data_IF_779198852713
#
_entry.id   IF_779198852713
#
_cell.length_a   1.000
_cell.length_b   1.000
_cell.length_c   1.000
_cell.angle_alpha   90.00
_cell.angle_beta   90.00
_cell.angle_gamma   90.00
#
_symmetry.space_group_name_H-M   'P 1'
#
loop_
_entity.id
_entity.type
_entity.pdbx_description
1 polymer ?
#
# COMPACT_ATOMS: atom_id res chain seq x y z
N UNK A 1 4.15 -75.75 11.73
CA UNK A 1 4.64 -74.31 12.48
C UNK A 1 5.70 -73.50 11.70
N UNK A 2 5.68 -72.39 11.12
CA UNK A 2 6.20 -71.35 10.66
C UNK A 2 7.51 -71.55 9.87
N UNK A 3 8.27 -70.70 8.83
CA UNK A 3 9.03 -70.08 8.42
C UNK A 3 8.48 -69.28 7.30
N UNK A 4 8.64 -67.97 7.47
CA UNK A 4 8.62 -67.09 6.20
C UNK A 4 9.37 -66.79 5.60
N UNK A 5 9.40 -66.06 4.11
CA UNK A 5 10.35 -65.45 3.55
C UNK A 5 9.51 -64.01 2.91
N UNK A 6 10.16 -63.07 3.45
CA UNK A 6 9.95 -61.58 3.23
C UNK A 6 10.77 -61.25 2.26
N UNK A 7 10.28 -59.80 1.59
CA UNK A 7 10.62 -59.10 0.97
C UNK A 7 10.93 -59.39 -0.57
N UNK A 8 10.51 -58.41 -1.43
CA UNK A 8 10.89 -56.80 -1.54
C UNK A 8 10.01 -56.18 -2.13
N UNK A 9 9.07 -54.91 -1.61
CA UNK A 9 8.06 -54.58 -1.72
C UNK A 9 9.30 -53.00 -2.26
N UNK A 10 9.26 -52.75 -4.17
CA UNK A 10 9.98 -51.85 -4.07
C UNK A 10 8.90 -50.67 -3.67
N UNK A 11 9.25 -49.50 -2.82
CA UNK A 11 8.56 -48.09 -2.72
C UNK A 11 9.19 -47.10 -3.51
N UNK A 12 8.53 -47.10 -4.77
CA UNK A 12 8.95 -46.09 -5.59
C UNK A 12 8.39 -44.12 -4.57
N UNK A 13 9.47 -43.42 -3.95
CA UNK A 13 9.70 -42.44 -3.56
C UNK A 13 9.18 -41.66 -4.51
N UNK A 14 7.38 -40.99 -4.94
CA UNK A 14 7.72 -40.18 -5.96
C UNK A 14 8.33 -38.51 -5.32
N UNK A 15 9.18 -38.21 -5.59
CA UNK A 15 9.57 -36.95 -5.45
C UNK A 15 8.64 -35.53 -6.10
N UNK A 16 7.43 -35.24 -5.81
CA UNK A 16 6.82 -33.88 -5.62
C UNK A 16 7.31 -32.85 -5.90
N UNK A 17 8.29 -32.40 -6.67
CA UNK A 17 8.71 -31.14 -6.91
C UNK A 17 7.47 -30.02 -7.06
N UNK A 18 7.27 -29.65 -5.56
CA UNK A 18 6.01 -28.20 -5.76
C UNK A 18 6.87 -27.43 -6.14
N UNK A 19 6.80 -27.00 -7.28
CA UNK A 19 6.84 -25.68 -8.41
C UNK A 19 6.00 -24.39 -7.48
N UNK A 20 7.04 -23.84 -6.77
CA UNK A 20 6.61 -22.37 -6.08
C UNK A 20 6.65 -21.47 -7.52
N UNK A 21 5.45 -21.71 -8.04
CA UNK A 21 4.99 -20.43 -8.90
C UNK A 21 4.75 -19.15 -7.79
N UNK A 22 5.66 -18.18 -8.02
CA UNK A 22 5.49 -16.83 -7.40
C UNK A 22 4.18 -16.34 -7.95
N UNK A 23 3.17 -15.89 -6.95
CA UNK A 23 2.08 -15.39 -7.75
C UNK A 23 2.33 -14.24 -8.07
N UNK A 24 2.51 -13.81 -9.69
CA UNK A 24 2.80 -12.64 -9.99
C UNK A 24 1.85 -11.80 -9.23
N UNK A 25 2.50 -10.64 -9.05
CA UNK A 25 1.33 -9.40 -7.88
C UNK A 25 1.31 -8.07 -9.64
N UNK A 26 -0.32 -8.38 -9.59
CA UNK A 26 -0.63 -7.93 -10.97
C UNK A 26 -0.72 -6.81 -11.01
N UNK A 27 0.06 -5.92 -10.77
CA UNK A 27 0.30 -4.49 -10.89
C UNK A 27 0.60 -3.49 -9.27
N UNK A 28 0.69 -2.12 -9.30
CA UNK A 28 1.52 -1.70 -8.29
C UNK A 28 0.67 -2.30 -6.93
N UNK A 29 1.78 -2.31 -6.08
CA UNK A 29 0.93 -2.64 -5.23
C UNK A 29 0.02 -1.71 -3.92
N UNK A 30 0.59 -0.59 -3.85
CA UNK A 30 0.02 0.25 -3.00
C UNK A 30 -1.18 0.89 -3.98
N UNK A 31 -1.67 1.09 -5.10
CA UNK A 31 -2.56 1.34 -5.46
C UNK A 31 -3.84 -0.03 -6.09
N UNK A 32 -3.24 -1.11 -6.64
CA UNK A 32 -4.27 -2.06 -7.62
C UNK A 32 -4.14 -3.29 -6.48
N UNK A 33 -4.29 -2.97 -5.40
CA UNK A 33 -4.47 -4.16 -3.93
C UNK A 33 -5.46 -3.09 -3.19
N UNK A 34 -6.41 -3.29 -2.76
CA UNK A 34 -7.27 -3.07 -1.52
C UNK A 34 -7.14 -3.85 -0.58
N UNK A 35 -6.71 -2.24 0.55
CA UNK A 35 -6.76 -2.85 1.74
C UNK A 35 -7.52 -3.23 2.55
N UNK A 36 -7.63 -4.43 3.00
CA UNK A 36 -9.05 -5.01 3.98
C UNK A 36 -9.30 -3.84 5.28
N UNK A 37 -10.38 -3.50 5.54
CA UNK A 37 -10.40 -2.36 6.13
C UNK A 37 -12.10 -2.54 7.14
N UNK A 38 -12.30 -3.93 6.62
CA UNK A 38 -14.07 -4.05 7.23
C UNK A 38 -15.34 -2.90 6.66
N UNK A 39 -15.86 -2.64 7.73
CA UNK A 39 -16.93 -1.79 7.74
C UNK A 39 -16.47 -0.32 7.80
N UNK A 40 -15.02 -0.01 8.12
CA UNK A 40 -14.58 1.24 8.60
C UNK A 40 -15.17 1.96 7.36
N UNK A 41 -15.32 3.76 7.27
CA UNK A 41 -15.52 4.92 6.41
C UNK A 41 -14.27 4.98 6.31
N UNK A 42 -13.95 5.18 4.33
CA UNK A 42 -13.17 5.95 4.14
C UNK A 42 -13.96 7.11 2.90
N UNK A 43 -12.90 7.22 2.04
CA UNK A 43 -13.63 7.53 0.30
C UNK A 43 -14.51 7.10 -0.40
N UNK A 44 -15.55 7.84 -0.99
CA UNK A 44 -16.63 7.00 -1.54
C UNK A 44 -16.09 6.04 -2.82
N UNK A 45 -16.63 4.96 -2.76
CA UNK A 45 -16.42 3.82 -3.88
C UNK A 45 -17.24 3.45 -4.84
N UNK A 46 -16.97 3.10 -6.04
CA UNK A 46 -18.05 2.04 -6.91
C UNK A 46 -17.87 0.72 -6.47
N UNK A 47 -19.24 0.30 -7.22
CA UNK A 47 -19.27 -0.98 -7.03
C UNK A 47 -19.22 -2.02 -8.52
N UNK A 48 -18.22 -1.62 -9.09
CA UNK A 48 -17.63 -1.88 -10.66
C UNK A 48 -16.64 -2.91 -10.08
N UNK A 49 -16.50 -3.94 -11.28
CA UNK A 49 -14.69 -4.54 -10.97
C UNK A 49 -13.52 -3.93 -10.89
N UNK A 50 -12.97 -4.99 -10.21
CA UNK A 50 -11.44 -4.45 -9.94
C UNK A 50 -11.12 -3.07 -8.93
N UNK A 51 -9.69 -2.75 -9.24
CA UNK A 51 -8.62 -1.78 -8.22
C UNK A 51 -9.01 -0.53 -8.63
N UNK A 52 -9.36 0.05 -9.77
CA UNK A 52 -9.86 0.88 -10.19
C UNK A 52 -11.34 1.28 -10.03
N UNK A 53 -12.19 1.59 -8.85
CA UNK A 53 -14.16 1.93 -9.46
C UNK A 53 -13.85 3.06 -8.40
N UNK A 54 -13.41 4.26 -8.87
CA UNK A 54 -13.62 5.04 -8.17
C UNK A 54 -15.33 5.58 -8.37
N UNK A 55 -15.94 6.27 -7.36
CA UNK A 55 -17.70 6.65 -7.14
C UNK A 55 -17.70 7.82 -8.37
N UNK A 56 -18.47 7.51 -9.55
CA UNK A 56 -18.17 8.60 -10.77
C UNK A 56 -19.11 9.12 -10.38
N UNK A 57 -19.94 9.71 -9.66
CA UNK A 57 -20.36 10.95 -8.92
C UNK A 57 -20.17 11.24 -7.68
N UNK A 58 -18.77 10.99 -7.06
CA UNK A 58 -18.33 11.59 -6.37
C UNK A 58 -17.53 13.33 -6.78
N UNK A 59 -18.13 14.03 -5.87
CA UNK A 59 -17.57 15.75 -6.58
C UNK A 59 -16.11 15.89 -6.31
N UNK A 60 -15.28 15.64 -7.13
CA UNK A 60 -13.83 15.10 -6.50
C UNK A 60 -13.01 16.79 -5.98
N UNK A 61 -14.12 18.01 -6.43
CA UNK A 61 -13.44 19.33 -5.46
C UNK A 61 -13.34 19.19 -4.04
N UNK A 62 -14.56 18.22 -3.30
CA UNK A 62 -14.67 17.58 -2.33
C UNK A 62 -12.83 16.54 -1.53
N UNK A 63 -12.30 16.40 -2.37
CA UNK A 63 -11.00 15.03 -2.10
C UNK A 63 -10.22 15.42 -1.36
N UNK A 64 -9.37 16.43 -0.89
CA UNK A 64 -8.91 16.99 -0.46
C UNK A 64 -9.20 17.43 0.81
N UNK A 65 -10.48 17.89 1.01
CA UNK A 65 -10.83 17.85 2.52
C UNK A 65 -11.73 16.66 3.29
N UNK A 66 -12.20 15.89 2.03
CA UNK A 66 -12.81 14.96 2.59
C UNK A 66 -11.74 13.57 3.03
N UNK A 67 -10.60 13.89 2.30
CA UNK A 67 -9.48 12.71 3.07
C UNK A 67 -8.63 12.91 3.96
N UNK A 68 -8.39 14.28 4.19
CA UNK A 68 -8.09 15.22 5.25
C UNK A 68 -8.76 14.80 6.51
N UNK A 69 -10.31 14.91 6.61
CA UNK A 69 -11.36 14.71 7.94
C UNK A 69 -11.17 13.12 8.43
N UNK A 70 -11.01 11.98 6.92
CA UNK A 70 -10.63 10.67 7.23
C UNK A 70 -9.41 10.52 7.93
N UNK A 71 -8.72 10.76 7.70
CA UNK A 71 -7.04 10.98 8.44
C UNK A 71 -6.92 11.80 9.76
N UNK A 72 -8.45 11.26 10.69
CA UNK A 72 -8.35 11.85 12.20
C UNK A 72 -6.89 10.83 13.05
N UNK A 73 -6.78 11.62 13.69
CA UNK A 73 -5.47 10.56 15.02
C UNK A 73 -6.79 9.46 15.29
N UNK A 74 -7.77 9.09 15.60
CA UNK A 74 -8.49 7.74 16.01
C UNK A 74 -8.61 6.86 14.74
N UNK A 75 -8.01 7.58 13.79
CA UNK A 75 -8.39 6.40 12.18
C UNK A 75 -7.28 5.17 12.11
N UNK A 76 -7.57 4.61 12.14
CA UNK A 76 -6.49 3.03 12.32
C UNK A 76 -5.85 2.89 10.54
N UNK A 77 -4.61 2.61 11.16
CA UNK A 77 -3.29 2.35 9.91
C UNK A 77 -4.11 1.61 8.68
N UNK A 78 -4.87 1.06 8.92
CA UNK A 78 -5.46 -0.08 7.49
C UNK A 78 -6.01 0.98 6.76
N UNK A 79 -7.10 2.12 7.54
CA UNK A 79 -8.04 2.63 6.95
C UNK A 79 -7.24 3.83 6.48
N UNK A 80 -6.30 4.05 6.87
CA UNK A 80 -5.09 5.53 6.42
C UNK A 80 -5.18 5.24 4.84
N UNK A 81 -4.24 3.74 4.95
CA UNK A 81 -3.79 3.13 3.73
C UNK A 81 -4.74 3.24 2.74
N UNK A 82 -5.79 2.80 2.86
CA UNK A 82 -7.05 2.46 2.17
C UNK A 82 -7.80 3.73 1.42
N UNK A 83 -8.43 4.91 2.17
CA UNK A 83 -8.35 6.24 2.39
C UNK A 83 -6.87 6.62 1.32
N UNK A 84 -5.96 6.51 1.42
CA UNK A 84 -4.77 7.90 0.83
C UNK A 84 -4.74 6.69 -0.72
N UNK A 85 -4.97 5.26 -0.74
CA UNK A 85 -4.92 4.45 -2.13
C UNK A 85 -6.40 4.61 -3.17
N UNK A 86 -7.49 4.90 -2.70
CA UNK A 86 -8.58 5.44 -3.26
C UNK A 86 -7.99 7.20 -3.64
N UNK A 87 -7.60 7.85 -3.03
CA UNK A 87 -7.40 9.47 -2.93
C UNK A 87 -6.04 9.53 -4.41
N UNK A 88 -5.08 8.88 -4.44
CA UNK A 88 -4.80 8.25 -5.43
C UNK A 88 -5.03 7.94 -6.46
N UNK A 89 -5.85 7.00 -6.61
CA UNK A 89 -6.38 6.79 -8.14
C UNK A 89 -7.52 8.13 -8.21
N UNK A 90 -8.20 8.71 -7.32
CA UNK A 90 -8.93 9.59 -7.87
C UNK A 90 -8.45 10.94 -8.22
N UNK A 91 -7.39 10.85 -8.08
CA UNK A 91 -6.05 11.95 -8.41
C UNK A 91 -5.21 11.33 -9.34
N UNK A 92 -5.07 10.43 -9.72
CA UNK A 92 -4.33 9.43 -10.88
C UNK A 92 -4.49 10.63 -12.60
N UNK A 93 -5.54 11.27 -12.66
CA UNK A 93 -5.54 11.96 -13.73
C UNK A 93 -5.90 13.63 -13.52
N UNK A 94 -5.38 14.06 -12.22
CA UNK A 94 -5.40 15.19 -11.51
C UNK A 94 -4.35 15.60 -11.08
N UNK A 95 -3.20 15.67 -11.58
CA UNK A 95 -1.87 16.34 -10.90
C UNK A 95 -1.89 17.53 -9.96
N UNK A 96 -2.37 18.35 -10.68
CA UNK A 96 -2.90 19.23 -9.58
C UNK A 96 -3.36 19.08 -8.07
N UNK A 97 -4.37 17.84 -8.17
CA UNK A 97 -5.35 18.00 -6.84
C UNK A 97 -4.11 16.62 -6.28
N UNK A 98 -3.75 16.11 -6.96
CA UNK A 98 -2.61 15.59 -6.42
C UNK A 98 -1.57 15.88 -5.32
N UNK A 99 -1.06 16.85 -6.35
CA UNK A 99 -0.42 17.68 -5.46
C UNK A 99 -0.52 18.53 -4.40
N UNK A 100 -1.49 19.21 -4.43
CA UNK A 100 -2.83 20.01 -3.31
C UNK A 100 -2.89 18.82 -1.89
N UNK A 101 -3.01 17.84 -2.32
CA UNK A 101 -3.27 16.81 -1.48
C UNK A 101 -1.81 16.76 -0.46
N UNK A 102 -0.97 16.21 -1.21
CA UNK A 102 0.80 16.33 -1.25
C UNK A 102 0.94 17.30 -0.23
N UNK A 103 0.59 18.00 -0.57
CA UNK A 103 0.99 19.19 -0.02
C UNK A 103 0.49 19.85 1.72
N UNK A 104 -0.91 19.57 1.89
CA UNK A 104 -1.49 19.80 2.99
C UNK A 104 -1.08 18.40 4.23
N UNK A 105 -0.70 17.06 3.43
CA UNK A 105 -0.33 16.58 4.48
C UNK A 105 1.28 17.22 4.88
N UNK A 106 2.00 17.03 3.90
CA UNK A 106 3.42 17.71 4.64
C UNK A 106 3.00 18.92 5.71
N UNK A 107 2.22 20.03 5.18
CA UNK A 107 2.04 21.15 6.11
C UNK A 107 1.98 20.25 7.65
N UNK A 108 0.53 19.21 7.82
CA UNK A 108 0.41 18.11 9.23
C UNK A 108 1.68 18.19 9.66
N UNK A 109 2.82 17.48 9.02
CA UNK A 109 4.53 17.20 9.00
C UNK A 109 4.75 18.56 9.94
N UNK A 110 5.00 19.73 9.13
CA UNK A 110 5.81 21.01 9.84
C UNK A 110 5.15 21.29 10.86
N UNK A 111 3.55 21.50 11.01
CA UNK A 111 2.54 21.82 12.48
C UNK A 111 2.72 20.76 13.39
N UNK A 112 2.79 19.61 12.80
CA UNK A 112 2.29 18.24 14.36
C UNK A 112 3.29 18.70 14.84
N UNK A 113 3.64 19.09 15.50
CA UNK A 113 4.87 19.35 16.75
C UNK A 113 5.51 17.58 16.92
N UNK A 114 5.80 17.55 18.02
CA UNK A 114 6.14 16.08 18.46
C UNK A 114 5.28 15.41 19.15
N UNK A 115 5.62 14.19 19.02
CA UNK A 115 4.89 12.81 19.35
C UNK A 115 3.68 12.03 18.74
N UNK A 116 2.39 11.10 18.89
CA UNK A 116 1.74 10.90 18.28
C UNK A 116 0.96 11.31 16.92
N UNK A 117 0.41 12.44 17.20
CA UNK A 117 -0.08 13.10 15.94
C UNK A 117 0.95 13.52 14.73
N UNK A 118 2.23 13.88 14.58
CA UNK A 118 3.67 13.90 14.14
C UNK A 118 3.90 12.55 13.59
N UNK A 119 3.91 11.71 14.29
CA UNK A 119 4.02 10.05 13.64
C UNK A 119 3.27 9.73 12.71
N UNK A 120 1.58 9.87 12.74
CA UNK A 120 0.64 9.69 11.68
C UNK A 120 0.74 10.71 10.69
N UNK A 121 0.81 12.15 10.94
CA UNK A 121 1.40 12.69 9.36
C UNK A 121 2.49 12.29 8.74
N UNK A 122 3.42 11.71 9.68
CA UNK A 122 4.97 11.17 8.81
C UNK A 122 4.75 10.14 7.86
N UNK A 123 3.82 9.24 8.45
CA UNK A 123 2.95 7.92 7.87
C UNK A 123 2.49 8.49 6.52
N UNK A 124 0.96 9.26 6.61
CA UNK A 124 0.22 9.63 5.78
C UNK A 124 0.94 10.01 4.74
N UNK A 125 2.05 11.19 5.10
CA UNK A 125 2.61 11.87 3.80
C UNK A 125 3.44 10.63 3.09
N UNK A 126 4.50 10.12 3.95
CA UNK A 126 5.28 8.87 3.34
C UNK A 126 4.71 8.11 2.47
N UNK A 127 3.57 7.68 3.13
CA UNK A 127 2.61 6.52 2.21
C UNK A 127 1.98 6.94 1.01
N UNK A 128 1.43 8.40 1.09
CA UNK A 128 1.01 8.76 -0.41
C UNK A 128 1.84 9.40 -1.35
N UNK A 129 3.06 9.52 -0.83
CA UNK A 129 4.27 9.67 -1.97
C UNK A 129 4.52 8.49 -2.30
N UNK A 130 4.72 7.76 -2.25
CA UNK A 130 4.72 6.35 -2.61
C UNK A 130 3.95 5.86 -3.47
N UNK A 131 2.28 5.73 -2.83
CA UNK A 131 1.51 5.44 -3.45
C UNK A 131 1.91 6.66 -5.53
N UNK A 132 1.42 7.42 -5.21
CA UNK A 132 1.33 8.62 -6.18
C UNK A 132 2.97 8.05 -7.24
N UNK A 133 3.89 7.79 -6.73
CA UNK A 133 5.14 7.11 -7.68
C UNK A 133 4.28 5.71 -8.30
N UNK A 134 3.65 5.07 -7.94
CA UNK A 134 2.95 3.87 -8.56
C UNK A 134 2.37 4.90 -9.89
N UNK A 135 1.45 5.73 -9.88
CA UNK A 135 0.85 6.16 -11.06
C UNK A 135 1.76 6.30 -11.99
N UNK A 136 2.67 6.61 -12.06
CA UNK A 136 3.91 6.29 -13.42
C UNK A 136 3.93 4.90 -13.78
N UNK A 137 3.28 3.99 -13.24
CA UNK A 137 3.46 2.27 -13.68
C UNK A 137 2.38 2.39 -14.19
N UNK A 138 0.63 2.79 -14.44
CA UNK A 138 -0.33 2.59 -14.88
C UNK A 138 -0.12 3.64 -15.91
N UNK A 139 0.28 5.07 -15.60
CA UNK A 139 -0.36 6.57 -16.68
C UNK A 139 0.99 6.93 -17.42
N UNK A 140 2.54 6.21 -17.10
CA UNK A 140 3.29 7.08 -17.82
C UNK A 140 4.02 7.77 -17.10
N UNK A 141 3.25 8.97 -16.64
CA UNK A 141 3.22 10.44 -16.13
C UNK A 141 3.92 10.15 -14.37
N UNK A 142 4.49 11.17 -13.90
CA UNK A 142 4.78 11.48 -12.91
C UNK A 142 3.89 12.52 -11.96
N UNK A 143 3.35 12.28 -11.21
CA UNK A 143 2.43 13.19 -10.23
C UNK A 143 3.55 14.33 -9.35
N UNK A 144 4.31 13.79 -9.23
CA UNK A 144 5.33 14.48 -7.85
C UNK A 144 6.70 14.14 -7.96
N UNK A 145 7.77 15.02 -8.00
CA UNK A 145 9.23 14.67 -8.44
C UNK A 145 9.38 13.20 -7.56
N UNK A 146 9.85 11.52 -8.61
CA UNK A 146 10.18 10.47 -8.10
C UNK A 146 11.61 10.41 -6.96
N UNK A 147 12.26 11.84 -7.34
CA UNK A 147 13.26 12.08 -5.97
C UNK A 147 12.82 11.83 -4.74
N UNK A 148 11.50 12.19 -4.57
CA UNK A 148 10.86 11.93 -3.08
C UNK A 148 11.14 11.01 -2.46
N UNK A 149 11.44 11.02 -1.13
CA UNK A 149 11.55 9.68 -0.33
C UNK A 149 10.59 9.85 1.01
N UNK A 150 9.45 9.01 0.22
CA UNK A 150 8.35 8.73 1.32
C UNK A 150 8.84 7.59 1.90
N UNK A 151 9.19 6.43 1.52
CA UNK A 151 9.68 5.09 2.65
C UNK A 151 10.74 5.81 3.72
N UNK A 152 11.56 6.41 3.68
CA UNK A 152 12.10 7.40 5.10
C UNK A 152 11.54 7.92 5.58
N UNK A 153 10.04 8.43 5.52
CA UNK A 153 9.10 8.99 6.54
C UNK A 153 7.97 7.76 7.06
N UNK A 154 7.95 7.32 6.13
CA UNK A 154 6.95 5.72 6.82
C UNK A 154 7.91 4.82 7.97
N UNK A 155 9.45 4.82 7.36
CA UNK A 155 10.26 4.23 8.18
C UNK A 155 10.31 4.93 9.49
N UNK A 156 10.62 6.42 9.25
CA UNK A 156 10.52 7.18 10.56
C UNK A 156 9.32 7.11 11.47
N UNK A 157 8.08 6.68 11.28
CA UNK A 157 6.83 6.75 11.80
C UNK A 157 7.10 5.34 11.88
N UNK A 158 7.58 4.13 11.68
CA UNK A 158 7.54 2.77 12.29
C UNK A 158 8.55 2.87 13.16
N UNK A 159 9.90 3.34 13.48
CA UNK A 159 10.78 3.60 14.73
C UNK A 159 10.15 4.44 15.77
N UNK A 160 9.09 5.23 15.59
CA UNK A 160 8.43 6.16 16.56
C UNK A 160 6.94 4.87 17.02
N UNK A 161 6.61 4.24 15.97
CA UNK A 161 5.35 3.47 16.59
C UNK A 161 5.95 2.06 16.47
N UNK A 162 7.15 1.44 17.00
CA UNK A 162 7.62 0.28 16.98
C UNK A 162 6.89 -1.07 17.00
N UNK A 163 5.64 -1.32 17.99
CA UNK A 163 4.69 -1.89 18.30
C UNK A 163 3.37 -2.19 17.10
N UNK A 164 3.37 -0.90 16.12
CA UNK A 164 2.27 -0.94 15.01
C UNK A 164 2.48 -1.63 14.49
N UNK A 165 1.93 -3.00 14.14
CA UNK A 165 2.11 -4.30 13.04
C UNK A 165 1.37 -3.29 11.46
N UNK A 166 0.77 -2.57 11.56
CA UNK A 166 -0.05 -2.09 10.47
C UNK A 166 1.28 -1.29 9.86
N UNK A 167 1.73 -0.66 10.80
CA UNK A 167 3.39 0.35 10.03
C UNK A 167 3.85 -0.50 9.45
N UNK A 168 4.27 -1.77 9.65
CA UNK A 168 5.21 -2.41 9.64
C UNK A 168 5.03 -3.06 7.96
N UNK A 169 3.46 -3.94 8.23
CA UNK A 169 2.77 -4.39 7.05
C UNK A 169 3.00 -3.43 6.04
N UNK A 170 2.88 -1.65 6.35
CA UNK A 170 3.02 -0.67 5.01
C UNK A 170 4.07 -0.65 4.58
N UNK A 171 5.50 -0.55 5.28
CA UNK A 171 6.94 -0.28 4.76
C UNK A 171 7.15 -1.35 4.26
N UNK A 172 6.40 -3.06 4.96
CA UNK A 172 6.82 -4.20 3.30
C UNK A 172 6.44 -4.03 2.29
N UNK A 173 5.02 -3.45 2.22
CA UNK A 173 4.26 -3.11 1.07
C UNK A 173 4.83 -2.60 0.29
N UNK A 174 5.17 -0.95 0.45
CA UNK A 174 6.29 -0.21 -0.05
C UNK A 174 7.62 -0.86 -0.43
N UNK A 175 8.32 -1.39 0.10
CA UNK A 175 9.55 -2.17 -0.26
C UNK A 175 9.01 -3.42 -1.84
N UNK A 176 7.88 -3.89 -1.59
CA UNK A 176 7.53 -4.79 -2.81
C UNK A 176 7.08 -4.46 -3.84
N UNK A 177 6.85 -2.95 -3.62
CA UNK A 177 6.31 -2.29 -4.97
C UNK A 177 7.89 -1.75 -5.60
N UNK A 178 8.60 -1.24 -5.32
CA UNK A 178 9.70 -1.40 -5.76
C UNK A 178 10.13 -2.88 -7.31
N UNK A 179 10.91 -1.94 -8.36
CA UNK A 179 11.47 -2.88 -9.04
C UNK A 179 12.42 -3.67 -8.54
N UNK A 180 12.25 -5.08 -9.21
CA UNK A 180 13.68 -5.46 -7.94
C UNK A 180 15.35 -5.37 -8.56
N UNK A 181 15.86 -4.99 -7.96
CA UNK A 181 17.52 -4.76 -8.73
C UNK A 181 17.71 -6.15 -9.48
N UNK A 182 17.75 -5.58 -10.84
CA UNK A 182 18.48 -6.49 -11.84
C UNK A 182 19.85 -6.90 -11.25
N UNK A 183 19.82 -7.83 -10.70
CA UNK A 183 21.03 -8.71 -10.47
C UNK A 183 21.69 -9.19 -11.92
N UNK A 184 22.89 -8.44 -12.24
CA UNK A 184 23.77 -8.73 -13.53
C UNK A 184 23.99 -9.88 -12.95
N UNK A 185 23.98 -11.35 -13.63
CA UNK A 185 24.93 -12.44 -13.01
C UNK A 185 25.35 -11.83 -14.40
#
# INVERSE_FOLDING_TARGET
MTRSVKLLSASLVAIVFAVFVPAAQAGPPLICHPVDIGGAASLPWGSGPGWNTPLAAYDRTRLVGDTLALLSPATPIRVRMETLRRATVYVMNDPDRGRELLARLEARVRDGGSGSGHDLALFDAGYLIESLKQVRVITGRDIIDPGRDGEAMVREARQRREKDQDIAYAADLIASGKPKAQVKR
#
